data_IF_435272146355
#
_entry.id   IF_435272146355
#
_cell.length_a   1.000
_cell.length_b   1.000
_cell.length_c   1.000
_cell.angle_alpha   90.00
_cell.angle_beta   90.00
_cell.angle_gamma   90.00
#
_symmetry.space_group_name_H-M   'P 1'
#
loop_
_entity.id
_entity.type
_entity.pdbx_description
1 polymer ?
#
# COMPACT_ATOMS: atom_id res chain seq x y z
N UNK A 1 -10.16 1.16 -11.76
CA UNK A 1 -9.50 0.01 -12.69
C UNK A 1 -10.45 0.17 -14.21
N UNK A 2 -11.57 0.21 -14.57
CA UNK A 2 -12.37 0.62 -16.07
C UNK A 2 -11.61 1.60 -16.73
N UNK A 3 -10.83 2.48 -15.99
CA UNK A 3 -9.98 3.75 -16.61
C UNK A 3 -9.03 3.31 -17.17
N UNK A 4 -8.42 2.27 -17.11
CA UNK A 4 -6.77 2.05 -17.24
C UNK A 4 -7.42 1.16 -18.56
N UNK A 5 -5.86 1.47 -19.34
CA UNK A 5 -5.56 0.60 -21.08
C UNK A 5 -5.74 -0.86 -20.27
N UNK A 6 -6.48 -1.78 -20.85
CA UNK A 6 -6.06 -3.13 -20.42
C UNK A 6 -5.34 -3.56 -21.80
N UNK A 7 -5.11 -3.03 -22.63
CA UNK A 7 -4.05 -3.39 -23.36
C UNK A 7 -2.85 -3.14 -23.29
N UNK A 8 -2.54 -2.20 -21.96
CA UNK A 8 -1.19 -1.80 -21.49
C UNK A 8 -0.02 -2.69 -21.43
N UNK A 9 0.66 -2.54 -21.12
CA UNK A 9 1.99 -3.84 -20.81
C UNK A 9 3.01 -3.04 -19.44
N UNK A 10 2.65 -3.24 -18.39
CA UNK A 10 3.34 -3.42 -17.27
C UNK A 10 4.53 -3.95 -16.64
N UNK A 11 5.60 -3.20 -16.45
CA UNK A 11 6.38 -4.17 -15.76
C UNK A 11 6.10 -4.59 -14.09
N UNK A 12 5.43 -3.79 -13.64
CA UNK A 12 5.38 -3.48 -12.25
C UNK A 12 3.79 -2.51 -11.76
N UNK A 13 3.07 -3.41 -11.02
CA UNK A 13 1.83 -2.58 -10.44
C UNK A 13 2.24 -1.82 -9.18
N UNK A 14 2.15 -0.65 -8.91
CA UNK A 14 2.23 -0.40 -7.08
C UNK A 14 0.90 0.53 -7.03
N UNK A 15 0.74 0.67 -5.64
CA UNK A 15 -0.66 0.48 -5.16
C UNK A 15 -0.41 1.20 -3.72
N UNK A 16 -0.88 2.45 -3.16
CA UNK A 16 -0.69 2.99 -1.89
C UNK A 16 -2.28 2.12 -1.09
N UNK A 17 -2.25 1.84 0.05
CA UNK A 17 -2.61 1.30 1.22
C UNK A 17 -3.56 2.49 1.50
N UNK A 18 -4.87 2.82 1.17
CA UNK A 18 -5.62 4.28 1.23
C UNK A 18 -5.47 5.13 3.05
N UNK A 19 -5.30 5.46 3.05
CA UNK A 19 -5.31 6.55 4.14
C UNK A 19 -6.48 6.92 4.44
N UNK A 20 -7.46 7.13 3.32
CA UNK A 20 -8.83 7.96 3.03
C UNK A 20 -9.83 6.77 3.64
N UNK A 21 -9.22 5.50 3.51
CA UNK A 21 -10.54 4.68 3.93
C UNK A 21 -10.01 4.67 5.40
N UNK A 22 -8.93 4.53 5.89
CA UNK A 22 -9.13 4.50 7.40
C UNK A 22 -10.07 5.84 7.99
N UNK A 23 -9.29 6.92 7.42
CA UNK A 23 -10.51 8.40 7.60
C UNK A 23 -11.50 8.73 7.58
N UNK A 24 -12.26 7.63 6.76
CA UNK A 24 -13.80 7.78 6.32
C UNK A 24 -14.32 6.37 7.15
N UNK A 25 -13.44 5.71 7.95
CA UNK A 25 -14.00 4.18 8.84
C UNK A 25 -14.47 3.61 7.52
N UNK A 26 -14.11 2.94 6.95
CA UNK A 26 -14.51 1.87 5.66
C UNK A 26 -14.55 0.57 6.29
N UNK A 27 -15.53 -0.15 6.68
CA UNK A 27 -15.57 -1.36 6.95
C UNK A 27 -14.14 -2.34 6.26
N UNK A 28 -13.33 -2.62 6.93
CA UNK A 28 -12.61 -3.41 6.95
C UNK A 28 -12.43 -4.85 6.04
N UNK A 29 -13.71 -5.19 6.76
CA UNK A 29 -13.91 -6.73 5.71
C UNK A 29 -12.93 -7.66 6.74
N UNK A 30 -12.33 -8.61 5.93
CA UNK A 30 -11.65 -9.78 6.28
C UNK A 30 -11.59 -10.21 5.03
N UNK A 31 -9.95 -11.20 4.73
CA UNK A 31 -9.50 -11.57 3.99
C UNK A 31 -10.40 -12.73 3.58
N UNK A 32 -10.73 -12.95 2.42
CA UNK A 32 -11.43 -13.95 2.01
C UNK A 32 -10.92 -15.67 1.83
N UNK A 33 -11.37 -16.44 1.61
CA UNK A 33 -10.81 -17.77 1.38
C UNK A 33 -10.24 -18.31 0.22
N UNK A 34 -9.11 -19.33 0.71
CA UNK A 34 -8.25 -19.63 -1.21
C UNK A 34 -9.46 -19.93 -2.20
N UNK A 35 -9.07 -19.45 -3.49
CA UNK A 35 -10.33 -20.03 -4.45
C UNK A 35 -11.23 -18.85 -4.54
N UNK A 36 -11.25 -17.91 -3.88
CA UNK A 36 -12.57 -16.78 -4.18
C UNK A 36 -11.86 -16.20 -5.03
N UNK A 37 -13.46 -15.90 -5.88
CA UNK A 37 -13.37 -15.23 -7.35
C UNK A 37 -14.14 -14.25 -7.33
N UNK A 38 -14.93 -13.82 -6.27
CA UNK A 38 -15.95 -12.49 -6.32
C UNK A 38 -15.48 -11.80 -4.87
N UNK A 39 -14.92 -10.71 -5.08
CA UNK A 39 -14.77 -9.86 -3.67
C UNK A 39 -15.58 -9.06 -3.50
N UNK A 40 -15.84 -8.83 -2.32
CA UNK A 40 -16.78 -7.66 -1.43
C UNK A 40 -15.85 -6.37 -1.62
N UNK A 41 -15.96 -6.13 -2.87
CA UNK A 41 -15.15 -4.09 -2.81
C UNK A 41 -15.71 -3.01 -1.93
N UNK A 42 -16.71 -2.90 -1.26
CA UNK A 42 -17.54 -2.10 0.01
C UNK A 42 -16.57 -2.49 0.98
N UNK A 43 -15.49 -3.24 1.02
CA UNK A 43 -14.46 -3.64 2.62
C UNK A 43 -12.93 -3.09 2.04
N UNK A 44 -12.49 -2.94 2.91
CA UNK A 44 -11.16 -2.47 2.46
C UNK A 44 -10.40 -4.15 1.81
N UNK A 45 -10.25 -5.13 2.21
CA UNK A 45 -9.95 -6.22 2.33
C UNK A 45 -10.46 -6.85 0.95
N UNK A 46 -11.16 -6.96 0.68
CA UNK A 46 -11.92 -7.42 -0.04
C UNK A 46 -11.52 -6.36 -1.70
N UNK A 47 -11.52 -4.97 -1.37
CA UNK A 47 -11.08 -4.36 -2.89
C UNK A 47 -9.56 -4.21 -2.46
N UNK A 48 -8.54 -4.96 -2.11
CA UNK A 48 -7.02 -5.07 -2.27
C UNK A 48 -7.47 -6.02 -3.25
N UNK A 49 -7.94 -7.57 -2.45
CA UNK A 49 -7.94 -8.68 -3.07
C UNK A 49 -8.33 -7.91 -4.73
N UNK A 50 -9.55 -7.82 -4.71
CA UNK A 50 -10.01 -7.05 -6.06
C UNK A 50 -8.94 -7.09 -6.99
N UNK A 51 -8.64 -6.03 -6.97
CA UNK A 51 -7.05 -5.39 -7.43
C UNK A 51 -6.47 -6.26 -7.81
N UNK A 52 -5.89 -6.95 -6.55
CA UNK A 52 -4.77 -7.94 -6.99
C UNK A 52 -5.07 -9.16 -7.93
N UNK A 53 -6.29 -9.39 -8.16
CA UNK A 53 -6.86 -10.57 -8.86
C UNK A 53 -6.98 -9.52 -10.10
N UNK A 54 -7.42 -8.57 -10.51
CA UNK A 54 -7.25 -7.86 -11.70
C UNK A 54 -6.62 -7.38 -12.67
N UNK A 55 -5.38 -7.15 -11.59
CA UNK A 55 -3.97 -7.00 -12.23
C UNK A 55 -3.10 -8.13 -12.54
N UNK A 56 -3.01 -9.33 -12.03
CA UNK A 56 -3.11 -10.36 -12.76
C UNK A 56 -3.98 -10.55 -13.43
N UNK A 57 -5.04 -11.06 -13.68
CA UNK A 57 -5.68 -10.98 -14.87
C UNK A 57 -5.62 -10.45 -16.03
N UNK A 58 -6.01 -9.16 -15.67
CA UNK A 58 -5.20 -8.11 -17.01
C UNK A 58 -3.76 -7.83 -17.64
N UNK A 59 -3.08 -7.83 -16.51
CA UNK A 59 -1.57 -7.45 -17.26
C UNK A 59 -0.33 -8.72 -16.84
N UNK A 60 -1.02 -9.59 -16.04
CA UNK A 60 0.17 -10.46 -15.61
C UNK A 60 1.32 -9.86 -15.11
N UNK A 61 1.35 -9.02 -14.32
CA UNK A 61 2.56 -8.25 -13.68
C UNK A 61 2.58 -8.28 -12.67
N UNK A 62 3.61 -8.20 -11.77
CA UNK A 62 4.01 -8.17 -10.24
C UNK A 62 3.35 -7.06 -9.42
N UNK A 63 2.35 -7.16 -8.69
CA UNK A 63 2.03 -5.87 -8.01
C UNK A 63 2.67 -5.73 -6.33
N UNK A 64 2.93 -4.40 -6.44
CA UNK A 64 3.35 -4.40 -4.49
C UNK A 64 2.53 -2.76 -4.32
N UNK A 65 2.31 -3.10 -2.76
CA UNK A 65 1.64 -2.57 -2.20
C UNK A 65 2.40 -1.59 -1.27
N UNK A 66 2.11 -0.03 -1.21
CA UNK A 66 3.10 0.47 -0.07
C UNK A 66 2.39 0.86 1.07
N UNK A 67 2.62 1.25 2.38
CA UNK A 67 2.16 1.56 3.48
C UNK A 67 2.41 3.12 3.86
N UNK A 68 1.60 3.88 3.83
CA UNK A 68 2.23 5.30 4.47
C UNK A 68 3.65 5.35 5.47
N UNK A 69 3.86 6.58 5.68
CA UNK A 69 4.99 6.31 6.85
C UNK A 69 3.74 6.49 7.65
N UNK A 70 4.58 6.19 9.54
CA UNK A 70 3.66 6.65 10.66
C UNK A 70 3.10 7.62 10.95
N UNK A 71 1.58 7.49 11.14
CA UNK A 71 0.64 8.36 11.98
C UNK A 71 -0.32 7.97 13.17
N UNK A 72 -0.69 7.78 13.88
CA UNK A 72 -1.42 7.24 14.78
C UNK A 72 -2.77 7.62 14.44
N UNK A 73 -3.40 5.83 14.07
CA UNK A 73 -4.79 5.36 13.69
C UNK A 73 -4.92 4.31 13.94
N UNK A 74 -5.98 3.97 14.51
CA UNK A 74 -6.06 2.20 15.04
C UNK A 74 -7.10 1.10 13.67
N UNK A 75 -7.51 2.49 12.97
CA UNK A 75 -7.93 1.92 11.89
C UNK A 75 -6.85 1.69 10.55
N UNK A 76 -6.54 2.40 10.42
CA UNK A 76 -5.17 2.10 9.70
C UNK A 76 -4.29 0.81 9.71
N UNK A 77 -3.75 0.88 10.85
CA UNK A 77 -3.17 -0.23 12.03
C UNK A 77 -3.46 -1.30 11.79
N UNK A 78 -4.98 -1.48 11.55
CA UNK A 78 -5.13 -2.44 11.53
C UNK A 78 -5.82 -3.11 9.58
N UNK A 79 -5.94 -1.96 8.61
CA UNK A 79 -5.68 -2.08 7.27
C UNK A 79 -4.07 -2.50 6.98
N UNK A 80 -3.30 -2.23 7.56
CA UNK A 80 -1.80 -2.68 7.55
C UNK A 80 -1.47 -3.76 7.95
N UNK A 81 -1.89 -4.65 8.89
CA UNK A 81 -2.15 -5.63 9.33
C UNK A 81 -2.67 -6.89 8.62
N UNK A 82 -4.40 -6.67 8.14
CA UNK A 82 -4.60 -7.24 7.05
C UNK A 82 -4.25 -6.87 5.55
N UNK A 83 -3.42 -6.44 5.33
CA UNK A 83 -2.68 -6.49 3.90
C UNK A 83 -1.57 -7.13 4.32
N UNK A 84 -0.62 -7.41 5.35
CA UNK A 84 0.17 -8.01 5.69
C UNK A 84 -0.05 -10.11 5.39
N UNK A 85 -1.09 -10.23 5.91
CA UNK A 85 -1.96 -11.41 5.92
C UNK A 85 -2.34 -12.01 4.21
N UNK A 86 -2.81 -10.65 3.38
CA UNK A 86 -3.42 -10.92 2.22
C UNK A 86 -1.99 -10.82 1.33
N UNK A 87 -0.93 -10.29 1.67
CA UNK A 87 0.68 -10.80 1.46
C UNK A 87 0.80 -11.69 1.04
N UNK A 88 0.73 -12.65 2.33
CA UNK A 88 1.29 -13.87 2.53
C UNK A 88 0.26 -15.19 1.35
N UNK A 89 -0.99 -15.02 1.32
CA UNK A 89 -2.18 -14.94 0.55
C UNK A 89 -1.51 -15.16 -1.20
N UNK A 90 -1.28 -13.77 -1.25
CA UNK A 90 -0.91 -13.77 -3.08
C UNK A 90 0.26 -13.36 -3.31
N UNK A 91 1.51 -13.58 -2.45
CA UNK A 91 3.09 -13.31 -2.91
C UNK A 91 3.19 -12.64 -3.72
N UNK A 92 2.34 -10.93 -3.20
CA UNK A 92 2.34 -9.43 -3.69
C UNK A 92 3.75 -9.04 -2.83
N UNK A 93 4.44 -7.99 -2.94
CA UNK A 93 5.50 -7.32 -2.51
C UNK A 93 4.56 -6.04 -0.86
N UNK A 94 5.38 -6.00 -0.25
CA UNK A 94 4.64 -4.73 0.07
C UNK A 94 5.77 -4.44 0.94
N UNK A 95 5.44 -2.61 0.54
CA UNK A 95 6.43 -1.59 1.03
C UNK A 95 6.34 -1.19 2.44
N UNK A 96 6.72 -1.41 3.67
CA UNK A 96 5.80 -0.96 5.13
C UNK A 96 6.97 -0.32 5.26
N UNK A 97 6.25 1.20 5.27
CA UNK A 97 6.82 2.27 5.77
C UNK A 97 5.95 2.87 7.52
N UNK A 98 5.21 1.93 7.57
CA UNK A 98 4.27 2.09 8.85
C UNK A 98 4.96 1.66 10.08
N UNK A 99 5.21 0.42 9.98
CA UNK A 99 5.65 -0.13 11.30
C UNK A 99 7.25 -0.50 10.97
N UNK A 100 8.12 0.19 10.04
CA UNK A 100 9.45 0.59 9.85
C UNK A 100 9.82 1.69 11.17
N UNK A 101 9.86 1.35 12.66
CA UNK A 101 10.75 1.95 13.41
C UNK A 101 11.95 2.84 13.30
N UNK A 102 12.81 2.13 12.42
CA UNK A 102 14.21 3.09 12.15
C UNK A 102 13.70 4.58 11.15
N UNK A 103 13.28 3.66 10.43
CA UNK A 103 12.20 4.69 9.16
C UNK A 103 11.84 5.89 10.05
N UNK A 104 10.81 5.70 10.68
CA UNK A 104 10.07 6.63 11.35
C UNK A 104 10.96 7.48 12.46
N UNK A 105 12.27 7.28 12.95
CA UNK A 105 12.95 7.82 13.91
C UNK A 105 13.33 8.92 13.20
N UNK A 106 13.24 10.41 12.60
CA UNK A 106 13.26 11.21 12.08
C UNK A 106 12.86 12.57 13.60
N UNK A 107 13.95 13.67 13.07
CA UNK A 107 13.98 14.40 13.93
C UNK A 107 13.00 15.23 13.78
N UNK A 108 11.96 16.33 15.41
CA UNK A 108 11.48 17.18 14.77
C UNK A 108 11.74 18.47 13.28
N UNK A 109 12.67 18.77 13.34
CA UNK A 109 13.01 19.15 12.01
C UNK A 109 12.97 19.17 11.00
N UNK A 110 13.73 17.73 11.09
CA UNK A 110 12.89 16.62 9.67
C UNK A 110 11.22 16.47 9.23
N UNK A 111 10.85 16.39 10.76
CA UNK A 111 9.35 16.14 10.29
C UNK A 111 8.47 17.14 9.80
N UNK A 112 9.15 18.10 10.32
CA UNK A 112 8.26 20.13 9.75
C UNK A 112 8.83 20.18 8.60
N UNK A 113 10.27 19.62 8.05
CA UNK A 113 10.52 19.87 6.53
C UNK A 113 9.61 18.38 5.46
N UNK A 114 9.26 17.47 6.15
CA UNK A 114 9.19 16.46 5.45
C UNK A 114 7.32 16.09 5.54
N UNK A 115 6.99 16.49 6.19
CA UNK A 115 5.27 16.62 6.53
C UNK A 115 4.68 17.68 6.14
N UNK A 116 3.75 17.76 5.37
CA UNK A 116 2.42 18.77 5.34
C UNK A 116 1.63 18.83 6.20
N UNK A 117 1.32 17.73 7.45
CA UNK A 117 0.01 17.12 7.65
C UNK A 117 0.68 16.12 8.47
N UNK A 118 0.11 15.41 9.74
CA UNK A 118 0.13 13.78 10.09
C UNK A 118 0.44 12.81 9.41
N UNK A 119 -0.28 13.00 7.87
CA UNK A 119 -0.79 12.14 6.65
C UNK A 119 0.13 12.28 5.84
N UNK A 120 0.38 13.31 5.32
CA UNK A 120 0.51 13.49 3.97
C UNK A 120 2.43 14.28 3.66
N UNK A 121 3.28 13.31 3.20
CA UNK A 121 4.55 13.83 2.51
C UNK A 121 4.49 15.40 2.01
N UNK A 122 5.48 16.34 2.32
CA UNK A 122 6.19 17.71 1.17
C UNK A 122 6.35 17.09 0.27
N UNK A 123 6.54 17.79 -1.18
CA UNK A 123 7.80 17.45 -1.44
C UNK A 123 9.03 16.69 -1.21
N UNK A 124 9.87 17.44 -0.39
CA UNK A 124 10.77 16.63 0.60
C UNK A 124 10.81 15.54 0.49
N UNK A 125 9.85 15.36 1.51
CA UNK A 125 9.53 13.95 2.25
C UNK A 125 9.57 12.76 1.60
N UNK A 126 8.56 13.09 0.44
CA UNK A 126 8.83 11.90 -1.10
C UNK A 126 10.44 11.96 -1.32
N UNK A 127 11.12 12.63 -1.66
CA UNK A 127 11.98 13.10 -2.38
C UNK A 127 13.16 12.47 -1.63
N UNK A 128 13.68 13.10 -0.65
CA UNK A 128 14.30 12.77 0.95
C UNK A 128 14.34 11.60 1.61
N UNK A 129 12.83 11.33 1.56
CA UNK A 129 12.59 9.86 2.62
C UNK A 129 11.99 9.41 2.29
N UNK A 130 10.60 9.04 1.88
CA UNK A 130 9.81 8.28 1.39
C UNK A 130 10.89 7.52 -0.17
N UNK A 131 11.59 8.11 -0.79
CA UNK A 131 11.68 7.93 -2.21
C UNK A 131 12.86 6.85 -2.27
N UNK A 132 14.00 6.88 -1.48
CA UNK A 132 15.34 6.14 -1.29
C UNK A 132 14.74 5.16 -0.53
N UNK A 133 13.96 4.77 0.19
CA UNK A 133 13.35 3.44 1.25
C UNK A 133 12.50 2.68 0.04
N UNK A 134 11.79 3.53 -0.87
CA UNK A 134 10.75 2.38 -1.26
C UNK A 134 11.86 2.24 -2.82
N UNK A 135 12.97 2.43 -3.51
CA UNK A 135 13.72 2.64 -4.14
C UNK A 135 14.14 1.09 -4.27
N UNK A 136 15.00 1.42 -2.58
CA UNK A 136 15.81 0.12 -2.02
C UNK A 136 14.95 -1.19 -2.30
N UNK A 137 13.47 -1.12 -1.58
CA UNK A 137 12.87 -2.46 -1.75
C UNK A 137 12.48 -3.01 -3.29
N UNK A 138 11.94 -2.09 -4.16
CA UNK A 138 11.81 -1.74 -5.45
C UNK A 138 13.08 -2.74 -6.64
N UNK A 139 14.25 -2.20 -6.35
CA UNK A 139 15.35 -2.96 -6.61
C UNK A 139 15.80 -4.35 -6.30
N UNK A 140 15.17 -4.53 -4.96
CA UNK A 140 15.52 -5.88 -4.65
C UNK A 140 14.69 -7.06 -4.88
N UNK A 141 13.01 -6.45 -5.43
CA UNK A 141 11.43 -6.69 -5.13
C UNK A 141 11.66 -7.04 -7.05
N UNK A 142 12.76 -6.58 -8.03
CA UNK A 142 12.54 -6.69 -9.32
C UNK A 142 14.00 -7.26 -9.62
N UNK A 143 14.30 -7.36 -9.16
CA UNK A 143 15.75 -7.73 -9.79
C UNK A 143 15.57 -9.56 -9.25
#
# INVERSE_FOLDING_TARGET
>A
MEKLDKGAKFDLFVCQLSTNDATQNKPLGSVSAEGTTEFDTSTVCGAIEYIISYVSETWDCPVVFYINSYYESDAYAAMAEALGEIGQKYEIGIIDLYTDEKFNDITEEQRSLYMADEIHPTKAGYLEWWTPKMEEFLYQFAG
#
